data_IF_360146948185
#
_entry.id   IF_360146948185
#
_cell.length_a   1.000
_cell.length_b   1.000
_cell.length_c   1.000
_cell.angle_alpha   90.00
_cell.angle_beta   90.00
_cell.angle_gamma   90.00
#
_symmetry.space_group_name_H-M   'P 1'
#
loop_
_entity.id
_entity.type
_entity.pdbx_description
1 polymer ?
#
# COMPACT_ATOMS: atom_id res chain seq x y z
N UNK A 1 -5.29 19.58 44.17
CA UNK A 1 -4.07 19.09 43.76
C UNK A 1 -3.56 18.22 43.01
N UNK A 2 -4.62 17.26 42.54
CA UNK A 2 -4.09 16.29 42.02
C UNK A 2 -5.04 15.94 40.35
N UNK A 3 -5.45 16.73 40.46
CA UNK A 3 -5.94 16.89 38.38
C UNK A 3 -4.85 17.57 37.55
N UNK A 4 -3.87 18.35 37.65
CA UNK A 4 -3.32 18.55 36.94
C UNK A 4 -1.89 17.98 36.72
N UNK A 5 -2.29 16.53 37.34
CA UNK A 5 -0.88 15.52 36.98
C UNK A 5 -1.45 14.92 36.35
N UNK A 6 -2.62 14.66 35.43
CA UNK A 6 -3.30 13.73 34.63
C UNK A 6 -2.91 14.42 33.15
N UNK A 7 -3.02 15.79 33.14
CA UNK A 7 -2.77 16.58 31.59
C UNK A 7 -2.04 16.90 31.34
N UNK A 8 -0.73 16.38 32.23
CA UNK A 8 0.76 16.40 32.10
C UNK A 8 1.47 15.11 31.29
N UNK A 9 0.90 14.16 30.91
CA UNK A 9 0.79 12.93 30.74
C UNK A 9 0.04 12.50 29.08
N UNK A 10 -1.10 13.32 28.89
CA UNK A 10 -2.02 13.20 27.76
C UNK A 10 -0.82 14.37 26.82
N UNK A 11 -0.22 15.19 26.80
CA UNK A 11 0.15 16.94 26.60
C UNK A 11 2.17 16.37 25.77
N UNK A 12 2.18 15.43 25.50
CA UNK A 12 3.84 14.89 25.39
C UNK A 12 4.12 13.93 24.24
N UNK A 13 2.33 13.37 23.65
CA UNK A 13 3.11 12.74 22.47
C UNK A 13 2.75 13.12 21.31
N UNK A 14 3.67 13.08 20.24
CA UNK A 14 4.06 13.67 19.00
C UNK A 14 2.41 13.31 18.40
N UNK A 15 2.12 14.19 17.37
CA UNK A 15 1.74 13.75 16.19
C UNK A 15 1.12 12.46 15.70
N UNK A 16 2.79 11.98 15.61
CA UNK A 16 3.04 10.88 14.42
C UNK A 16 2.91 9.67 15.65
N UNK A 17 2.60 9.58 17.09
CA UNK A 17 2.36 8.65 17.96
C UNK A 17 1.11 8.67 17.57
N UNK A 18 0.02 9.80 18.40
CA UNK A 18 -0.71 9.93 18.02
C UNK A 18 -1.59 9.26 17.03
N UNK A 19 -1.28 9.29 15.89
CA UNK A 19 -1.14 8.77 14.88
C UNK A 19 -1.36 7.62 14.66
N UNK A 20 0.13 6.86 14.85
CA UNK A 20 0.36 5.42 14.86
C UNK A 20 -0.77 5.24 15.63
N UNK A 21 -1.14 5.21 16.85
CA UNK A 21 -2.21 4.38 17.77
C UNK A 21 -3.46 4.40 16.95
N UNK A 22 -3.59 5.37 16.07
CA UNK A 22 -5.32 5.09 15.44
C UNK A 22 -5.06 4.52 14.55
N UNK A 23 -3.88 4.22 13.67
CA UNK A 23 -3.55 3.68 12.62
C UNK A 23 -3.52 2.21 12.69
N UNK A 24 -2.99 1.86 13.88
CA UNK A 24 -2.88 0.42 14.13
C UNK A 24 -4.44 -0.18 14.74
N UNK A 25 -5.04 0.67 15.27
CA UNK A 25 -6.03 0.32 15.78
C UNK A 25 -7.19 0.04 14.25
N UNK A 26 -7.49 1.15 13.73
CA UNK A 26 -7.78 1.04 12.47
C UNK A 26 -7.59 -0.05 11.58
N UNK A 27 -6.35 -0.16 11.13
CA UNK A 27 -5.22 -1.25 10.46
C UNK A 27 -6.02 -3.11 11.09
N UNK A 28 -6.16 -2.95 12.23
CA UNK A 28 -6.58 -4.11 13.21
C UNK A 28 -8.05 -4.59 12.73
N UNK A 29 -8.53 -3.92 13.06
CA UNK A 29 -10.44 -3.95 12.47
C UNK A 29 -10.71 -4.87 11.14
N UNK A 30 -10.03 -4.54 10.21
CA UNK A 30 -9.83 -4.47 8.69
C UNK A 30 -9.30 -5.88 8.15
N UNK A 31 -8.16 -5.92 9.09
CA UNK A 31 -7.02 -7.27 8.66
C UNK A 31 -7.92 -8.34 8.52
N UNK A 32 -7.46 -9.69 7.78
CA UNK A 32 -8.36 -10.79 8.04
C UNK A 32 -7.05 -11.30 8.66
N UNK A 33 -8.19 -12.54 9.71
CA UNK A 33 -7.14 -13.02 10.70
C UNK A 33 -6.59 -14.50 10.38
N UNK A 34 -5.71 -15.26 10.06
CA UNK A 34 -4.89 -16.12 9.39
C UNK A 34 -5.93 -17.12 10.54
N UNK A 35 -5.99 -16.98 11.16
CA UNK A 35 -6.78 -18.40 12.32
C UNK A 35 -8.64 -18.41 12.05
N UNK A 36 -8.88 -17.55 11.49
CA UNK A 36 -10.35 -17.51 11.19
C UNK A 36 -10.34 -18.70 10.42
N UNK A 37 -11.75 -18.91 10.80
CA UNK A 37 -12.94 -20.77 10.74
C UNK A 37 -12.60 -21.08 9.15
N UNK A 38 -13.33 -19.92 8.08
CA UNK A 38 -13.16 -19.58 6.87
C UNK A 38 -12.00 -20.02 6.46
N UNK A 39 -10.32 -19.56 6.80
CA UNK A 39 -9.12 -20.03 6.58
C UNK A 39 -8.97 -21.51 7.12
N UNK A 40 -8.95 -21.65 8.10
CA UNK A 40 -8.49 -22.90 8.50
C UNK A 40 -9.55 -24.21 7.29
N UNK A 41 -10.66 -24.01 7.48
CA UNK A 41 -11.26 -24.96 6.47
C UNK A 41 -10.73 -25.07 5.18
N UNK A 42 -9.88 -23.86 4.63
CA UNK A 42 -9.57 -24.01 3.06
C UNK A 42 -7.98 -24.17 3.63
N UNK A 43 -7.15 -24.24 4.15
CA UNK A 43 -5.52 -24.56 4.65
C UNK A 43 -5.82 -25.63 5.04
N UNK A 44 -6.31 -25.89 6.45
CA UNK A 44 -6.25 -26.84 7.23
C UNK A 44 -5.66 -26.32 8.06
N UNK A 45 -6.21 -26.65 9.84
CA UNK A 45 -5.22 -26.37 10.92
C UNK A 45 -3.64 -26.14 11.22
N UNK A 46 -2.73 -27.64 10.46
CA UNK A 46 -1.34 -26.70 10.52
C UNK A 46 -1.00 -26.15 9.85
N UNK A 47 -1.91 -25.98 8.36
CA UNK A 47 -0.60 -25.32 7.73
C UNK A 47 -1.06 -23.19 8.19
N UNK A 48 -2.48 -23.24 9.01
CA UNK A 48 -2.70 -21.92 9.22
C UNK A 48 -1.65 -21.75 10.82
N UNK A 49 -1.45 -22.66 11.55
CA UNK A 49 -0.77 -22.77 12.68
C UNK A 49 0.54 -22.59 12.33
N UNK A 50 1.26 -23.10 11.28
CA UNK A 50 2.69 -22.48 11.09
C UNK A 50 2.25 -21.47 10.44
N UNK A 51 2.01 -21.06 9.50
CA UNK A 51 1.56 -19.30 9.57
C UNK A 51 2.10 -18.49 10.73
N UNK A 52 0.72 -18.51 11.17
CA UNK A 52 0.84 -18.11 12.83
C UNK A 52 1.88 -17.75 13.79
N UNK A 53 2.72 -18.94 13.60
CA UNK A 53 3.91 -19.14 14.25
C UNK A 53 5.09 -18.83 13.68
N UNK A 54 4.87 -18.32 11.98
CA UNK A 54 5.53 -17.82 11.36
C UNK A 54 5.52 -16.21 11.62
N UNK A 55 4.74 -15.65 11.52
CA UNK A 55 4.34 -14.74 11.60
C UNK A 55 4.81 -13.78 13.60
N UNK A 56 4.47 -14.74 14.69
CA UNK A 56 4.89 -14.39 15.63
C UNK A 56 6.35 -14.40 15.77
N UNK A 57 7.02 -15.43 15.03
CA UNK A 57 8.75 -15.44 15.19
C UNK A 57 9.17 -14.11 14.72
N UNK A 58 9.05 -13.92 13.18
CA UNK A 58 9.31 -12.33 12.95
C UNK A 58 9.01 -11.39 13.35
N UNK A 59 7.86 -11.13 13.93
CA UNK A 59 7.72 -9.93 15.05
C UNK A 59 8.51 -9.99 15.95
N UNK A 60 9.30 -10.94 16.76
CA UNK A 60 10.02 -11.09 17.74
C UNK A 60 11.00 -10.96 16.94
N UNK A 61 11.52 -11.06 16.45
CA UNK A 61 13.02 -10.35 15.57
C UNK A 61 12.78 -9.06 14.91
N UNK A 62 11.76 -8.60 14.88
CA UNK A 62 11.51 -6.83 14.91
C UNK A 62 11.78 -6.23 15.68
N UNK A 63 11.39 -6.59 16.97
CA UNK A 63 10.69 -6.15 18.02
C UNK A 63 11.96 -5.19 18.61
N UNK A 64 13.32 -5.13 18.29
CA UNK A 64 14.67 -4.63 18.41
C UNK A 64 14.89 -3.67 17.45
N UNK A 65 14.86 -2.32 17.95
CA UNK A 65 15.11 -1.06 16.76
C UNK A 65 14.63 -0.70 15.40
N UNK A 66 13.42 -0.49 15.16
CA UNK A 66 12.62 0.11 14.32
C UNK A 66 11.40 0.87 14.39
N UNK A 67 11.47 1.41 16.09
CA UNK A 67 10.47 2.26 16.17
C UNK A 67 9.73 3.10 15.35
N UNK A 68 10.63 4.09 14.72
CA UNK A 68 10.06 5.51 13.98
C UNK A 68 9.74 5.29 12.60
N UNK A 69 10.05 4.45 11.66
CA UNK A 69 10.24 4.50 10.77
C UNK A 69 8.85 3.73 10.20
N UNK A 70 8.85 2.39 10.83
CA UNK A 70 7.55 1.81 10.80
C UNK A 70 6.28 2.41 11.36
N UNK A 71 6.51 3.43 12.56
CA UNK A 71 5.19 4.21 12.71
C UNK A 71 5.16 4.92 11.87
N UNK A 72 5.61 5.71 10.67
CA UNK A 72 5.25 6.47 9.68
C UNK A 72 4.80 5.46 8.51
N UNK A 73 4.91 4.20 7.91
CA UNK A 73 4.36 3.41 7.33
C UNK A 73 3.33 3.13 7.64
N UNK A 74 3.30 2.87 8.68
CA UNK A 74 1.77 1.90 9.53
C UNK A 74 0.56 3.37 9.24
N UNK A 75 0.96 4.62 9.93
CA UNK A 75 0.36 6.02 9.54
C UNK A 75 0.20 5.73 8.14
N UNK A 76 1.10 5.78 7.29
CA UNK A 76 0.70 5.99 5.93
C UNK A 76 -0.36 5.08 5.23
N UNK A 77 -0.34 3.71 5.57
CA UNK A 77 -0.66 2.40 5.16
C UNK A 77 -2.17 2.99 5.50
N UNK A 78 -2.89 3.54 6.86
CA UNK A 78 -4.21 3.51 7.36
C UNK A 78 -5.00 4.80 7.15
N UNK A 79 -3.88 5.83 6.82
CA UNK A 79 -4.37 7.26 5.51
C UNK A 79 -4.58 6.69 4.10
N UNK A 80 -3.61 5.90 3.73
CA UNK A 80 -3.85 5.47 2.67
C UNK A 80 -4.86 4.83 2.20
N UNK A 81 -5.57 3.78 3.00
CA UNK A 81 -6.79 2.76 3.17
C UNK A 81 -8.10 3.87 3.28
N UNK A 82 -7.72 4.67 4.11
CA UNK A 82 -9.07 5.63 4.61
C UNK A 82 -8.96 6.73 3.44
N UNK A 83 -8.44 7.35 3.03
CA UNK A 83 -8.63 7.85 1.47
C UNK A 83 -9.50 7.68 0.12
N UNK A 84 -8.27 6.17 -0.09
CA UNK A 84 -9.37 5.28 -1.16
C UNK A 84 -10.26 5.53 -1.13
N UNK A 85 -11.07 5.16 0.48
CA UNK A 85 -12.67 4.52 0.17
C UNK A 85 -13.16 6.44 0.31
N UNK A 86 -12.65 7.36 1.56
CA UNK A 86 -13.49 8.23 1.72
C UNK A 86 -13.34 9.33 1.11
N UNK A 87 -12.27 9.65 0.11
CA UNK A 87 -11.73 10.76 -1.26
C UNK A 87 -11.60 10.29 -2.31
N UNK A 88 -11.72 9.32 -2.59
CA UNK A 88 -11.40 8.09 -3.72
C UNK A 88 -9.88 8.00 -4.51
N UNK A 89 -8.88 7.99 -3.27
CA UNK A 89 -7.86 8.43 -4.04
C UNK A 89 -7.40 7.52 -5.18
N UNK A 90 -7.72 6.43 -5.23
CA UNK A 90 -7.47 5.28 -6.28
C UNK A 90 -9.01 5.75 -7.47
N UNK A 91 -9.92 6.78 -7.21
CA UNK A 91 -10.73 6.74 -8.14
C UNK A 91 -11.95 5.85 -7.47
N UNK A 92 -13.40 6.07 -8.23
CA UNK A 92 -14.39 5.87 -7.33
C UNK A 92 -15.01 4.36 -7.39
N UNK A 93 -14.22 3.23 -8.00
CA UNK A 93 -14.13 2.57 -8.63
C UNK A 93 -13.48 1.30 -7.76
N UNK A 94 -12.47 1.55 -7.09
CA UNK A 94 -11.02 0.89 -6.22
C UNK A 94 -11.61 1.20 -4.98
N UNK A 95 -11.68 -0.16 -3.94
CA UNK A 95 -11.78 -0.09 -2.91
C UNK A 95 -10.58 -0.75 -2.37
N UNK A 96 -10.18 -0.85 -1.19
CA UNK A 96 -9.06 -1.35 -0.32
C UNK A 96 -9.26 -2.37 0.71
N UNK A 97 -8.11 -3.06 1.06
CA UNK A 97 -8.79 -4.08 1.97
C UNK A 97 -6.77 -4.38 2.37
N UNK A 98 -6.35 -4.30 3.61
CA UNK A 98 -5.49 -4.57 4.10
C UNK A 98 -5.31 -5.78 4.29
N UNK A 99 -4.00 -6.58 4.04
CA UNK A 99 -3.97 -7.88 4.26
C UNK A 99 -3.46 -8.24 5.26
N UNK A 100 -3.39 -9.99 5.50
CA UNK A 100 -3.34 -10.55 6.94
C UNK A 100 -2.17 -10.17 6.94
N UNK A 101 -1.30 -10.21 8.13
CA UNK A 101 0.13 -9.50 9.24
C UNK A 101 1.26 -11.35 8.63
N UNK A 102 0.95 -12.41 7.48
CA UNK A 102 1.29 -13.48 7.25
C UNK A 102 1.45 -12.67 5.51
N UNK A 103 0.70 -12.05 4.77
CA UNK A 103 0.76 -11.55 4.02
C UNK A 103 1.69 -10.57 3.93
N UNK A 104 1.65 -9.45 4.82
CA UNK A 104 2.37 -8.41 4.87
C UNK A 104 4.15 -8.81 5.18
N UNK A 105 3.93 -9.85 6.31
CA UNK A 105 5.28 -10.25 6.07
C UNK A 105 6.19 -11.03 5.58
N UNK A 106 5.27 -12.11 4.98
CA UNK A 106 5.98 -13.08 3.83
C UNK A 106 5.48 -12.69 2.55
N UNK A 107 4.72 -12.49 1.95
CA UNK A 107 4.17 -11.93 0.76
C UNK A 107 4.84 -10.40 0.36
N UNK A 108 4.82 -9.34 1.39
CA UNK A 108 5.16 -8.21 1.50
C UNK A 108 4.57 -7.32 0.55
N UNK A 109 3.04 -7.21 0.83
CA UNK A 109 2.30 -7.11 0.27
C UNK A 109 1.29 -6.75 1.35
N UNK A 110 1.10 -4.69 1.77
CA UNK A 110 0.63 -4.55 2.72
C UNK A 110 -0.97 -4.43 2.62
N UNK A 111 -1.72 -4.27 1.18
CA UNK A 111 -2.98 -3.70 1.20
C UNK A 111 -3.46 -4.44 -0.19
N UNK A 112 -4.47 -5.18 -0.57
CA UNK A 112 -4.84 -4.89 -1.45
C UNK A 112 -6.13 -4.10 -2.33
N UNK A 113 -5.55 -3.83 -3.39
CA UNK A 113 -6.87 -2.62 -4.55
C UNK A 113 -7.65 -3.55 -5.22
N UNK A 114 -9.16 -3.63 -4.52
CA UNK A 114 -10.18 -3.84 -5.30
C UNK A 114 -10.48 -3.08 -6.37
N UNK A 115 -10.43 -3.63 -7.55
CA UNK A 115 -10.79 -3.31 -8.94
C UNK A 115 -12.34 -3.55 -9.43
N UNK A 116 -13.45 -2.85 -9.19
CA UNK A 116 -14.89 -2.96 -9.77
C UNK A 116 -14.61 -2.92 -11.22
N UNK A 117 -15.38 -4.04 -12.08
CA UNK A 117 -14.91 -4.16 -13.86
C UNK A 117 -16.15 -4.68 -13.97
N UNK A 118 -17.23 -4.13 -14.64
CA UNK A 118 -18.57 -4.50 -15.09
C UNK A 118 -19.17 -5.75 -14.00
N UNK A 119 -18.99 -7.05 -13.92
CA UNK A 119 -19.74 -8.01 -13.40
C UNK A 119 -18.86 -8.89 -12.34
N UNK A 120 -17.90 -8.04 -12.49
CA UNK A 120 -16.64 -8.76 -11.52
C UNK A 120 -15.42 -7.25 -10.82
N UNK A 121 -14.49 -8.63 -10.38
CA UNK A 121 -13.44 -7.82 -9.21
C UNK A 121 -11.97 -8.10 -10.06
N UNK A 122 -11.24 -7.67 -9.82
CA UNK A 122 -9.78 -7.33 -10.35
C UNK A 122 -8.44 -6.84 -9.56
N UNK A 123 -7.94 -8.01 -8.84
CA UNK A 123 -7.18 -7.12 -7.60
C UNK A 123 -5.94 -6.97 -7.75
N UNK A 124 -5.54 -5.72 -7.50
CA UNK A 124 -3.38 -5.82 -7.45
C UNK A 124 -3.15 -4.98 -6.05
N UNK A 125 -1.89 -6.04 -5.71
CA UNK A 125 -1.20 -6.02 -4.75
C UNK A 125 -0.62 -4.37 -4.53
N UNK A 126 -0.54 -3.91 -3.41
CA UNK A 126 0.13 -2.66 -3.00
C UNK A 126 0.88 -3.12 -2.04
N UNK A 127 2.53 -2.38 -2.24
CA UNK A 127 3.43 -2.34 -1.15
C UNK A 127 3.92 -0.97 -0.48
N UNK A 128 3.46 -0.74 0.30
CA UNK A 128 4.14 0.89 1.18
C UNK A 128 5.66 0.78 0.98
N UNK A 129 6.12 2.23 0.80
CA UNK A 129 7.28 1.86 1.25
C UNK A 129 7.30 3.53 1.68
N UNK A 130 7.13 3.54 2.99
CA UNK A 130 7.37 5.36 3.49
C UNK A 130 9.14 5.05 3.78
N UNK A 131 9.83 6.10 3.38
CA UNK A 131 11.13 5.77 3.64
C UNK A 131 11.63 7.41 3.41
N UNK A 132 13.11 7.85 3.95
CA UNK A 132 14.37 8.69 3.89
C UNK A 132 15.13 8.29 2.86
N UNK A 133 15.03 7.24 2.16
CA UNK A 133 16.00 7.26 1.52
C UNK A 133 16.09 5.49 0.25
N UNK A 134 16.83 5.59 -0.04
CA UNK A 134 16.80 4.58 -1.24
C UNK A 134 16.95 3.01 -1.01
N UNK A 135 17.77 2.50 -0.16
CA UNK A 135 18.12 0.83 -0.03
C UNK A 135 17.08 0.15 0.35
N UNK A 136 15.97 0.16 0.54
CA UNK A 136 15.08 -0.67 0.64
C UNK A 136 13.94 -0.60 -0.40
N UNK A 137 13.75 0.27 -1.62
CA UNK A 137 13.27 0.49 -2.64
C UNK A 137 13.82 -0.67 -3.97
N UNK A 138 14.86 -0.81 -4.11
CA UNK A 138 16.19 -1.17 -4.93
C UNK A 138 15.43 -2.75 -4.62
N UNK A 139 15.98 -3.41 -3.66
CA UNK A 139 15.49 -4.80 -3.13
C UNK A 139 13.90 -4.89 -3.34
N UNK A 140 12.64 -3.77 -3.34
CA UNK A 140 11.46 -4.75 -3.53
C UNK A 140 11.03 -4.71 -4.82
N UNK A 141 12.06 -3.46 -5.70
CA UNK A 141 11.68 -3.70 -7.55
C UNK A 141 12.75 -5.15 -7.85
N UNK A 142 13.79 -5.61 -7.12
CA UNK A 142 14.33 -6.43 -7.70
C UNK A 142 13.41 -7.86 -7.30
N UNK A 143 12.59 -7.66 -6.24
CA UNK A 143 11.53 -8.76 -5.38
C UNK A 143 10.73 -8.83 -6.85
N UNK A 144 9.81 -7.55 -7.86
CA UNK A 144 9.14 -7.70 -8.53
C UNK A 144 9.93 -8.11 -9.89
N UNK A 145 10.85 -7.68 -10.25
CA UNK A 145 11.69 -8.69 -11.62
C UNK A 145 12.02 -9.52 -11.59
N UNK A 146 12.75 -10.23 -10.04
CA UNK A 146 12.06 -12.05 -9.97
C UNK A 146 10.81 -12.99 -10.42
N UNK A 147 9.90 -12.16 -10.08
CA UNK A 147 8.75 -12.20 -9.62
C UNK A 147 8.54 -12.73 -11.47
N UNK A 148 8.57 -11.49 -12.39
CA UNK A 148 8.58 -11.23 -13.51
C UNK A 148 8.99 -12.69 -13.97
N UNK A 149 10.32 -12.65 -13.48
CA UNK A 149 11.30 -13.39 -14.66
C UNK A 149 10.78 -14.91 -14.55
N UNK A 150 10.08 -15.33 -13.10
CA UNK A 150 9.72 -16.34 -12.90
C UNK A 150 8.24 -16.67 -13.53
N UNK A 151 7.81 -15.56 -14.47
CA UNK A 151 6.60 -15.28 -14.81
C UNK A 151 5.12 -16.03 -14.02
N UNK A 152 5.86 -15.28 -12.91
CA UNK A 152 4.83 -15.22 -11.54
C UNK A 152 4.72 -13.61 -11.48
N UNK A 153 3.73 -13.88 -10.71
CA UNK A 153 3.49 -12.21 -9.81
C UNK A 153 3.14 -12.60 -8.29
N UNK A 154 2.84 -11.35 -7.62
CA UNK A 154 2.66 -11.40 -5.94
C UNK A 154 1.36 -12.32 -5.98
N UNK A 155 1.55 -12.98 -4.66
CA UNK A 155 0.13 -14.01 -4.02
C UNK A 155 -0.15 -13.16 -2.36
N UNK A 156 -1.61 -13.41 -2.46
CA UNK A 156 -2.12 -13.01 -1.42
C UNK A 156 -2.79 -14.34 -0.62
N UNK A 157 -2.14 -15.30 0.40
CA UNK A 157 -3.28 -16.16 0.67
C UNK A 157 -4.48 -16.35 1.85
N UNK A 158 -4.33 -15.11 2.43
CA UNK A 158 -5.63 -14.47 3.17
C UNK A 158 -6.44 -13.36 2.58
N UNK A 159 -6.83 -14.36 1.78
CA UNK A 159 -7.51 -12.66 1.35
C UNK A 159 -8.90 -13.09 0.87
N UNK A 160 -9.98 -12.42 1.71
CA UNK A 160 -11.67 -12.11 1.81
C UNK A 160 -12.36 -10.73 1.21
N UNK A 161 -12.82 -11.15 0.16
CA UNK A 161 -13.39 -10.16 -0.21
C UNK A 161 -14.83 -9.49 0.26
N UNK A 162 -14.86 -8.08 0.75
CA UNK A 162 -15.83 -7.16 1.61
C UNK A 162 -16.81 -8.04 1.34
N UNK A 163 -17.66 -8.22 0.43
CA UNK A 163 -18.82 -9.07 0.08
C UNK A 163 -18.95 -10.57 0.72
N UNK A 164 -17.57 -10.80 0.93
CA UNK A 164 -17.62 -12.57 1.67
C UNK A 164 -18.03 -13.59 -0.03
N UNK A 165 -18.19 -12.59 -1.05
CA UNK A 165 -18.31 -13.62 -1.75
C UNK A 165 -17.07 -14.32 -2.49
N UNK A 166 -15.87 -14.40 -2.10
CA UNK A 166 -14.55 -15.07 -2.15
C UNK A 166 -13.61 -15.20 -1.04
N UNK A 167 -13.75 -16.18 -0.69
CA UNK A 167 -12.44 -16.55 0.85
C UNK A 167 -11.17 -17.41 -0.27
N UNK A 168 -9.88 -16.94 -0.06
CA UNK A 168 -8.45 -17.73 -0.52
C UNK A 168 -7.88 -17.29 -0.86
N UNK A 169 -6.84 -17.58 -1.86
CA UNK A 169 -5.28 -17.17 -2.46
C UNK A 169 -5.91 -16.50 -3.79
N UNK A 170 -5.26 -15.14 -3.40
CA UNK A 170 -4.90 -14.48 -4.89
C UNK A 170 -3.73 -14.55 -5.26
N UNK A 171 -3.50 -15.04 -6.47
CA UNK A 171 -2.21 -15.21 -7.43
C UNK A 171 -2.15 -14.04 -8.39
N UNK A 172 -0.91 -14.21 -8.94
CA UNK A 172 -0.73 -13.35 -10.17
C UNK A 172 -1.06 -12.43 -10.32
N UNK A 173 -1.43 -11.15 -8.86
CA UNK A 173 -1.54 -9.67 -8.71
C UNK A 173 -0.44 -8.95 -8.95
N UNK A 174 -0.27 -7.77 -9.75
CA UNK A 174 0.63 -7.01 -9.76
C UNK A 174 1.44 -6.76 -8.46
N UNK A 175 2.53 -6.33 -7.72
CA UNK A 175 2.87 -5.54 -6.85
C UNK A 175 3.29 -4.20 -7.42
N UNK A 176 2.57 -3.23 -6.81
CA UNK A 176 2.50 -2.11 -6.69
C UNK A 176 3.20 -1.64 -5.89
N UNK A 177 4.40 -0.49 -6.09
CA UNK A 177 5.22 -0.46 -4.75
C UNK A 177 5.44 1.48 -4.41
N UNK A 178 4.43 2.10 -3.57
CA UNK A 178 4.31 3.56 -3.33
C UNK A 178 5.17 3.71 -2.53
N UNK A 179 6.15 4.71 -2.89
CA UNK A 179 7.30 5.42 -2.22
C UNK A 179 7.07 7.27 -1.46
N UNK A 180 6.94 7.37 -0.18
CA UNK A 180 6.56 8.37 -0.36
C UNK A 180 7.70 8.99 1.07
N UNK A 181 7.65 10.55 0.83
CA UNK A 181 8.61 11.19 1.89
C UNK A 181 8.41 11.40 3.49
N UNK A 182 8.72 10.80 4.45
CA UNK A 182 8.37 11.19 5.83
C UNK A 182 7.67 12.58 6.16
N UNK A 183 8.31 13.29 5.31
CA UNK A 183 7.82 15.15 5.59
C UNK A 183 6.09 15.15 5.51
N UNK A 184 5.91 14.48 3.98
CA UNK A 184 4.63 14.29 3.13
C UNK A 184 3.80 13.40 4.40
N UNK A 185 4.06 12.56 5.08
CA UNK A 185 3.26 11.48 6.00
C UNK A 185 3.37 12.23 7.10
N UNK A 186 4.09 13.34 7.93
CA UNK A 186 3.93 14.05 8.69
C UNK A 186 3.04 15.25 8.78
N UNK A 187 2.48 15.94 7.26
CA UNK A 187 1.57 16.48 6.72
C UNK A 187 0.42 16.44 6.94
N UNK A 188 0.33 14.64 6.27
CA UNK A 188 -0.97 14.02 6.19
C UNK A 188 -1.25 13.75 7.54
N UNK A 189 -0.74 13.13 8.32
CA UNK A 189 -0.74 12.57 9.72
C UNK A 189 -1.50 14.02 10.37
N UNK A 190 -0.61 15.02 10.22
CA UNK A 190 -1.18 16.34 10.81
C UNK A 190 -2.91 16.59 10.08
N UNK A 191 -2.97 16.54 8.81
CA UNK A 191 -4.44 16.48 8.05
C UNK A 191 -5.78 15.72 8.66
N UNK A 192 -4.93 14.12 8.66
CA UNK A 192 -5.77 13.57 9.17
C UNK A 192 -6.32 13.08 10.94
N UNK A 193 -5.59 13.47 12.21
CA UNK A 193 -5.18 14.12 12.97
C UNK A 193 -6.60 14.59 13.58
N UNK A 194 -6.63 16.00 12.70
CA UNK A 194 -7.52 17.25 12.91
C UNK A 194 -8.81 17.49 12.08
N UNK A 195 -9.10 15.89 11.14
CA UNK A 195 -10.24 15.92 10.56
C UNK A 195 -10.32 16.92 9.23
N UNK A 196 -9.43 17.12 8.85
CA UNK A 196 -9.27 18.04 7.22
C UNK A 196 -9.48 17.50 5.95
N UNK A 197 -10.65 16.61 5.81
CA UNK A 197 -11.13 15.42 4.92
C UNK A 197 -10.74 16.74 3.89
N UNK A 198 -11.45 17.79 3.67
CA UNK A 198 -11.19 18.31 2.32
C UNK A 198 -9.63 18.63 1.53
N UNK A 199 -8.51 18.84 2.85
CA UNK A 199 -7.03 19.21 2.71
C UNK A 199 -6.62 17.65 2.22
N UNK A 200 -6.98 16.58 2.89
CA UNK A 200 -6.62 15.08 2.32
C UNK A 200 -7.05 14.90 1.01
N UNK A 201 -7.92 14.91 0.55
CA UNK A 201 -9.40 14.44 -0.56
C UNK A 201 -8.63 15.56 -1.58
N UNK A 202 -7.84 16.44 -1.19
CA UNK A 202 -7.21 17.58 -2.58
C UNK A 202 -5.65 17.52 -2.67
N UNK A 203 -4.70 16.74 -1.58
CA UNK A 203 -3.44 16.62 -0.97
C UNK A 203 -2.84 15.89 -2.29
N UNK A 204 -2.05 16.67 -3.12
CA UNK A 204 -0.86 15.77 -4.12
C UNK A 204 -0.39 14.91 -4.37
N UNK A 205 -0.77 14.17 -3.26
CA UNK A 205 0.11 13.15 -3.05
C UNK A 205 -0.75 11.14 -3.58
N UNK A 206 -1.64 12.03 -3.62
CA UNK A 206 -2.84 11.18 -5.02
C UNK A 206 -2.44 11.26 -6.10
N UNK A 207 -1.96 12.45 -6.93
CA UNK A 207 -1.71 11.75 -7.80
C UNK A 207 0.04 11.30 -8.00
N UNK A 208 0.97 11.91 -7.08
CA UNK A 208 2.22 11.01 -6.90
C UNK A 208 1.68 9.56 -7.10
N UNK A 209 0.46 9.18 -6.05
CA UNK A 209 0.72 7.81 -6.25
C UNK A 209 0.65 7.09 -7.65
N UNK A 210 -0.79 7.78 -7.93
CA UNK A 210 -0.63 7.14 -9.32
C UNK A 210 -0.10 7.44 -10.44
N UNK A 211 1.22 8.08 -10.60
CA UNK A 211 2.09 8.50 -11.20
C UNK A 211 3.27 7.02 -10.97
N UNK A 212 3.04 6.83 -9.80
CA UNK A 212 4.29 6.00 -9.80
C UNK A 212 3.54 4.74 -9.55
N UNK A 213 2.26 4.14 -9.75
CA UNK A 213 1.60 3.13 -9.76
C UNK A 213 1.78 3.03 -11.60
N UNK A 214 1.48 3.81 -12.27
CA UNK A 214 1.51 3.77 -13.99
C UNK A 214 2.87 3.85 -14.89
N UNK A 215 3.99 4.35 -14.12
CA UNK A 215 5.06 4.23 -14.44
C UNK A 215 5.71 2.63 -13.99
N UNK A 216 5.35 2.54 -12.81
CA UNK A 216 5.86 0.88 -12.56
C UNK A 216 4.90 -0.18 -13.78
N UNK A 217 3.82 0.01 -14.07
CA UNK A 217 2.77 -0.47 -14.80
C UNK A 217 3.83 -0.92 -16.45
N UNK A 218 4.24 0.35 -16.32
CA UNK A 218 4.86 0.83 -17.82
C UNK A 218 5.92 -0.03 -18.02
N UNK A 219 6.63 0.28 -17.30
CA UNK A 219 8.10 -0.38 -17.28
C UNK A 219 8.22 -1.92 -16.65
N UNK A 220 7.45 -2.55 -16.14
CA UNK A 220 7.34 -3.46 -15.98
C UNK A 220 6.59 -4.61 -16.54
N UNK A 221 5.67 -4.18 -17.76
CA UNK A 221 5.25 -4.25 -18.91
C UNK A 221 6.36 -4.66 -20.00
N UNK A 222 6.84 -3.68 -19.99
CA UNK A 222 7.89 -3.42 -21.07
C UNK A 222 9.12 -4.41 -20.85
N UNK A 223 9.75 -4.87 -19.50
CA UNK A 223 10.42 -5.73 -19.05
C UNK A 223 10.07 -7.13 -19.54
N UNK A 224 8.82 -7.04 -19.02
CA UNK A 224 8.08 -8.18 -19.72
C UNK A 224 8.16 -9.08 -20.93
N UNK A 225 7.92 -8.03 -21.83
CA UNK A 225 7.92 -7.99 -23.05
C UNK A 225 9.28 -8.47 -23.99
N UNK A 226 10.39 -7.98 -23.10
CA UNK A 226 11.69 -8.25 -23.42
C UNK A 226 11.92 -9.62 -23.12
N UNK A 227 11.29 -9.89 -22.32
CA UNK A 227 11.90 -11.91 -21.66
C UNK A 227 10.58 -12.53 -22.23
N UNK A 228 9.86 -11.81 -22.75
CA UNK A 228 8.80 -13.25 -23.33
C UNK A 228 7.81 -13.47 -22.57
N UNK A 229 7.97 -13.20 -21.15
CA UNK A 229 6.45 -13.02 -20.79
C UNK A 229 5.64 -12.56 -20.99
N UNK A 230 4.58 -13.38 -21.71
CA UNK A 230 3.62 -12.85 -22.80
C UNK A 230 2.24 -12.71 -21.37
N UNK A 231 1.92 -13.61 -21.14
CA UNK A 231 0.82 -13.80 -19.92
C UNK A 231 1.03 -12.33 -18.70
N UNK A 232 2.08 -12.24 -18.31
CA UNK A 232 2.73 -11.44 -17.27
C UNK A 232 2.16 -9.88 -18.50
N UNK A 233 2.73 -10.02 -19.61
CA UNK A 233 2.65 -8.62 -20.51
C UNK A 233 0.93 -8.23 -20.65
N UNK A 234 -0.04 -9.32 -20.80
CA UNK A 234 -1.17 -9.25 -20.92
C UNK A 234 -2.34 -8.62 -19.97
N UNK A 235 -1.63 -9.19 -18.76
CA UNK A 235 -1.78 -8.88 -16.79
C UNK A 235 -1.85 -7.71 -16.63
N UNK A 236 -0.14 -6.68 -16.86
CA UNK A 236 -0.04 -5.82 -16.53
C UNK A 236 -0.70 -4.65 -17.76
N UNK A 237 -1.11 -5.22 -18.89
CA UNK A 237 -1.51 -4.20 -19.54
C UNK A 237 -2.94 -4.23 -19.03
N UNK A 238 -3.49 -4.87 -18.80
CA UNK A 238 -5.21 -4.64 -17.79
C UNK A 238 -4.91 -3.90 -17.13
N UNK A 239 -4.17 -4.08 -16.21
CA UNK A 239 -4.13 -3.26 -14.80
C UNK A 239 -3.57 -1.60 -14.93
N UNK A 240 -2.56 -1.52 -16.44
CA UNK A 240 -2.47 0.29 -16.90
C UNK A 240 -3.45 0.34 -17.47
N UNK A 241 -4.35 0.23 -17.69
CA UNK A 241 -5.83 0.68 -18.75
C UNK A 241 -6.31 0.65 -17.62
N UNK A 242 -6.68 0.11 -16.36
CA UNK A 242 -7.50 0.55 -15.71
C UNK A 242 -7.53 1.99 -14.88
N UNK A 243 -5.87 2.00 -14.23
CA UNK A 243 -5.18 2.98 -13.46
C UNK A 243 -5.27 4.15 -14.64
N UNK A 244 -5.02 4.02 -15.72
CA UNK A 244 -4.86 4.69 -16.91
C UNK A 244 -6.71 5.85 -16.88
N UNK A 245 -7.71 5.03 -16.77
CA UNK A 245 -9.07 5.42 -16.50
C UNK A 245 -9.19 6.31 -15.24
N UNK A 246 -8.92 5.66 -14.49
CA UNK A 246 -8.69 6.76 -13.12
C UNK A 246 -8.01 7.94 -13.17
N UNK A 247 -6.70 8.01 -13.66
CA UNK A 247 -6.04 9.02 -13.47
C UNK A 247 -6.39 10.28 -15.19
N UNK A 248 -7.09 9.60 -16.04
CA UNK A 248 -8.37 10.41 -16.59
C UNK A 248 -9.60 11.43 -15.35
N UNK A 249 -10.20 10.31 -15.22
CA UNK A 249 -11.17 10.71 -14.28
C UNK A 249 -10.74 12.03 -13.67
N UNK A 250 -9.70 11.72 -12.88
CA UNK A 250 -8.64 12.85 -11.59
C UNK A 250 -8.60 14.15 -12.80
N UNK A 251 -8.15 13.65 -13.69
CA UNK A 251 -7.57 15.14 -14.02
C UNK A 251 -8.43 15.79 -14.83
N UNK A 252 -9.71 15.39 -15.16
CA UNK A 252 -11.00 16.27 -14.88
C UNK A 252 -12.14 17.00 -14.00
N UNK A 253 -11.80 15.97 -12.83
CA UNK A 253 -11.86 16.85 -11.76
C UNK A 253 -11.27 17.66 -10.69
N UNK A 254 -9.84 17.80 -11.02
CA UNK A 254 -9.04 18.42 -10.32
C UNK A 254 -8.79 20.16 -10.80
N UNK A 255 -8.72 20.57 -10.18
CA UNK A 255 -8.24 21.95 -9.81
C UNK A 255 -7.00 22.05 -8.94
N UNK A 256 -6.10 21.66 -9.18
CA UNK A 256 -4.32 20.94 -8.87
C UNK A 256 -3.65 22.67 -8.70
N UNK A 257 -3.59 23.37 -8.10
CA UNK A 257 -2.46 24.45 -8.61
C UNK A 257 -1.02 24.06 -8.31
N UNK A 258 -0.29 24.51 -9.24
CA UNK A 258 0.78 24.72 -9.88
C UNK A 258 1.84 24.57 -8.72
N UNK A 259 1.48 24.60 -8.38
CA UNK A 259 2.76 24.92 -6.41
C UNK A 259 2.54 23.22 -5.89
N UNK A 260 1.12 22.65 -6.01
CA UNK A 260 1.27 20.87 -5.97
C UNK A 260 2.51 20.39 -6.40
N UNK A 261 2.46 20.38 -7.66
CA UNK A 261 2.94 20.11 -9.07
C UNK A 261 4.34 20.16 -8.74
N UNK A 262 4.92 21.33 -8.04
CA UNK A 262 6.44 21.34 -8.06
C UNK A 262 6.62 21.37 -6.46
N UNK A 263 5.73 21.03 -5.95
CA UNK A 263 6.04 20.54 -4.24
C UNK A 263 6.09 18.63 -4.79
N UNK A 264 5.51 17.93 -5.36
CA UNK A 264 6.28 16.60 -6.05
C UNK A 264 6.88 16.68 -6.29
N UNK A 265 7.54 17.73 -7.34
CA UNK A 265 8.70 17.38 -8.29
C UNK A 265 10.03 17.43 -7.58
N UNK A 266 9.97 18.44 -6.20
CA UNK A 266 10.71 18.22 -5.63
C UNK A 266 11.33 17.57 -4.42
N UNK A 267 9.98 16.52 -4.14
CA UNK A 267 10.33 15.35 -3.55
C UNK A 267 11.44 14.19 -3.90
N UNK A 268 12.59 14.53 -3.02
CA UNK A 268 13.94 13.13 -3.28
C UNK A 268 13.35 11.88 -3.76
N UNK A 269 12.41 11.32 -1.90
CA UNK A 269 11.72 9.99 -3.15
C UNK A 269 11.54 9.99 -4.46
N UNK A 270 10.50 10.96 -4.67
CA UNK A 270 9.78 10.57 -5.99
C UNK A 270 10.59 10.27 -7.03
N UNK A 271 11.59 11.66 -6.95
CA UNK A 271 12.43 11.57 -8.17
C UNK A 271 13.54 10.70 -8.40
N UNK A 272 14.10 9.66 -7.50
CA UNK A 272 14.66 8.81 -7.01
C UNK A 272 13.71 7.24 -7.69
N UNK A 273 12.44 7.35 -6.52
CA UNK A 273 11.71 6.32 -7.09
C UNK A 273 11.87 6.12 -9.15
N UNK A 274 11.55 7.56 -9.63
CA UNK A 274 10.98 7.63 -10.60
C UNK A 274 12.47 7.16 -11.78
N UNK A 275 13.67 7.50 -10.67
CA UNK A 275 14.67 7.48 -12.15
C UNK A 275 15.06 5.68 -11.99
N UNK A 276 14.75 5.01 -10.72
CA UNK A 276 14.83 3.54 -10.41
C UNK A 276 13.77 2.73 -11.12
N UNK A 277 12.74 3.09 -11.31
CA UNK A 277 11.55 2.53 -12.21
C UNK A 277 12.23 2.79 -13.88
N UNK A 278 12.33 3.85 -14.06
CA UNK A 278 12.93 3.99 -15.01
C UNK A 278 14.13 3.48 -15.74
N UNK A 279 14.54 2.78 -14.65
CA UNK A 279 15.95 1.78 -15.16
C UNK A 279 15.48 0.30 -14.72
N UNK A 280 14.49 0.38 -14.62
CA UNK A 280 13.80 -1.48 -14.36
C UNK A 280 14.10 -2.52 -15.60
N UNK A 281 14.46 -1.90 -16.51
CA UNK A 281 14.82 -2.25 -17.75
C UNK A 281 15.84 -3.04 -18.29
N UNK A 282 17.07 -1.90 -17.37
CA UNK A 282 18.70 -2.54 -17.52
C UNK A 282 18.96 -3.36 -16.73
#
# INVERSE_FOLDING_TARGET
MKRSFRESRESRESIIGRAHKKAVEKLSEFRPKEGDDDFVDIYGEENVANDVAYVQRMEETFSGERDRFQQHAEVFEAIFFDQVELAEWLGPNITTTPTAKYDDIANGVDCIADIQQGLGNVHAGIAFDVTEGVTNLEKKLSRVRKEINEGNLAQVKYFQSEDGSFVGTLKNIPRLIVAIDRKIVDDLAEKWMNGKNNELANHFVQRMILDQILTQLDQFQLYAEQIGQEKIVRILEKYKMLFKQVQLQKNQQANISSIDVDTMLKSEVYQEFMYLIKHFVE
#
